data_IF_451372289484
#
_entry.id   IF_451372289484
#
_cell.length_a   1.000
_cell.length_b   1.000
_cell.length_c   1.000
_cell.angle_alpha   90.00
_cell.angle_beta   90.00
_cell.angle_gamma   90.00
#
_symmetry.space_group_name_H-M   'P 1'
#
loop_
_entity.id
_entity.type
_entity.pdbx_description
1 polymer ?
#
# COMPACT_ATOMS: atom_id res chain seq x y z
N UNK A 1 -29.72 6.96 -5.44
CA UNK A 1 -28.75 7.71 -6.00
C UNK A 1 -29.00 7.51 -7.08
N UNK A 2 -27.92 8.85 -7.52
CA UNK A 2 -28.10 8.88 -9.21
C UNK A 2 -26.72 8.55 -9.70
N UNK A 3 -26.63 8.51 -11.18
CA UNK A 3 -25.12 8.07 -11.84
C UNK A 3 -23.85 9.20 -11.52
N UNK A 4 -24.66 10.69 -11.46
CA UNK A 4 -24.06 11.84 -11.40
C UNK A 4 -23.33 11.62 -9.66
N UNK A 5 -24.25 11.20 -9.07
CA UNK A 5 -23.16 11.45 -6.99
C UNK A 5 -22.49 10.23 -6.72
N UNK A 6 -22.22 9.52 -7.94
CA UNK A 6 -20.90 8.41 -8.08
C UNK A 6 -19.74 8.94 -8.33
N UNK A 7 -19.45 9.89 -9.25
CA UNK A 7 -19.02 10.25 -9.77
C UNK A 7 -17.51 11.33 -9.35
N UNK A 8 -18.43 12.03 -8.22
CA UNK A 8 -17.84 12.54 -7.39
C UNK A 8 -17.28 12.52 -5.91
N UNK A 9 -17.19 10.64 -5.74
CA UNK A 9 -17.07 9.65 -4.93
C UNK A 9 -15.27 9.43 -5.29
N UNK A 10 -14.07 10.45 -4.98
CA UNK A 10 -13.02 9.94 -5.13
C UNK A 10 -12.34 8.73 -4.53
N UNK A 11 -13.17 8.07 -3.33
CA UNK A 11 -12.50 6.83 -3.02
C UNK A 11 -13.29 5.28 -3.42
N UNK A 12 -14.02 5.97 -4.45
CA UNK A 12 -14.68 4.62 -5.39
C UNK A 12 -13.33 4.54 -6.51
N UNK A 13 -13.56 3.25 -7.37
CA UNK A 13 -12.98 2.63 -8.20
C UNK A 13 -13.56 3.56 -9.24
N UNK A 14 -12.64 4.11 -10.35
CA UNK A 14 -13.98 5.35 -11.45
C UNK A 14 -14.25 5.14 -12.42
N UNK A 15 -14.37 3.19 -12.51
CA UNK A 15 -14.98 2.19 -13.34
C UNK A 15 -16.35 1.96 -12.64
N UNK A 16 -16.66 2.13 -11.22
CA UNK A 16 -17.90 1.61 -10.59
C UNK A 16 -18.69 2.44 -11.11
N UNK A 17 -20.62 2.04 -11.42
CA UNK A 17 -21.11 2.60 -11.47
C UNK A 17 -23.00 1.25 -11.17
N UNK A 18 -23.69 2.47 -11.29
CA UNK A 18 -24.80 1.32 -10.63
C UNK A 18 -26.24 1.66 -11.65
N UNK A 19 -26.80 0.59 -11.58
CA UNK A 19 -28.09 0.51 -12.48
C UNK A 19 -29.17 0.05 -11.72
N UNK A 20 -30.70 0.78 -10.95
CA UNK A 20 -31.50 0.10 -10.17
C UNK A 20 -31.07 -1.10 -9.02
N UNK A 21 -29.75 -0.42 -7.91
CA UNK A 21 -29.33 -0.77 -6.78
C UNK A 21 -28.32 -1.87 -7.24
N UNK A 22 -28.03 -2.40 -8.20
CA UNK A 22 -27.01 -3.63 -8.91
C UNK A 22 -25.47 -2.67 -9.25
N UNK A 23 -24.41 -2.66 -8.37
CA UNK A 23 -23.10 -2.46 -8.83
C UNK A 23 -22.70 -3.13 -10.30
N UNK A 24 -21.68 -1.97 -10.56
CA UNK A 24 -21.10 -2.65 -12.02
C UNK A 24 -19.45 -2.34 -11.93
N UNK A 25 -18.99 -3.01 -12.09
CA UNK A 25 -17.47 -2.36 -12.43
C UNK A 25 -16.82 -2.68 -14.15
N UNK A 26 -16.87 -1.49 -15.06
CA UNK A 26 -17.09 -1.57 -16.15
C UNK A 26 -18.58 -1.82 -16.45
N UNK A 27 -18.59 -2.76 -18.12
CA UNK A 27 -19.63 -4.01 -17.65
C UNK A 27 -20.05 -4.99 -17.24
N UNK A 28 -19.06 -5.30 -16.08
CA UNK A 28 -19.22 -6.46 -15.25
C UNK A 28 -20.42 -6.62 -14.08
N UNK A 29 -20.86 -7.22 -13.98
CA UNK A 29 -22.17 -7.10 -12.83
C UNK A 29 -21.59 -7.45 -11.53
N UNK A 30 -21.33 -6.39 -10.16
CA UNK A 30 -20.73 -7.58 -9.04
C UNK A 30 -21.63 -8.27 -8.89
N UNK A 31 -22.65 -8.53 -8.87
CA UNK A 31 -23.52 -9.58 -8.43
C UNK A 31 -22.82 -10.94 -9.25
N UNK A 32 -22.82 -10.92 -10.35
CA UNK A 32 -22.35 -12.13 -11.24
C UNK A 32 -20.98 -12.39 -11.29
N UNK A 33 -20.21 -11.24 -10.96
CA UNK A 33 -18.93 -11.79 -10.48
C UNK A 33 -18.66 -13.08 -9.25
N UNK A 34 -19.60 -12.05 -7.90
CA UNK A 34 -20.00 -12.56 -6.64
C UNK A 34 -20.59 -14.22 -6.81
N UNK A 35 -21.10 -14.28 -7.36
CA UNK A 35 -22.06 -15.71 -8.28
C UNK A 35 -21.06 -17.01 -8.93
N UNK A 36 -19.99 -16.16 -9.63
CA UNK A 36 -19.06 -17.27 -10.64
C UNK A 36 -17.94 -17.09 -9.45
N UNK A 37 -17.49 -16.68 -8.86
CA UNK A 37 -16.29 -16.67 -7.58
C UNK A 37 -16.70 -16.89 -6.57
N UNK A 38 -17.63 -16.73 -5.73
CA UNK A 38 -18.31 -16.48 -4.49
C UNK A 38 -17.68 -15.83 -3.92
N UNK A 39 -17.83 -15.52 -2.37
CA UNK A 39 -17.76 -14.66 -1.46
C UNK A 39 -16.64 -15.29 -0.10
N UNK A 40 -16.33 -14.35 0.66
CA UNK A 40 -15.60 -13.20 0.47
C UNK A 40 -14.90 -13.07 -1.20
N UNK A 41 -14.84 -11.90 -1.53
CA UNK A 41 -13.98 -11.79 -2.75
C UNK A 41 -13.13 -10.42 -2.54
N UNK A 42 -12.31 -10.43 -3.06
CA UNK A 42 -11.59 -8.69 -3.59
C UNK A 42 -11.26 -8.75 -4.94
N UNK A 43 -11.94 -7.47 -5.02
CA UNK A 43 -12.03 -6.97 -6.56
C UNK A 43 -10.70 -6.13 -6.60
N UNK A 44 -10.36 -5.52 -8.10
CA UNK A 44 -9.35 -4.73 -8.18
C UNK A 44 -9.84 -3.78 -9.77
N UNK A 45 -10.47 -2.56 -9.88
CA UNK A 45 -10.15 -2.10 -11.16
C UNK A 45 -8.95 -1.85 -11.38
N UNK A 46 -8.81 -2.69 -12.90
CA UNK A 46 -7.35 -2.91 -12.94
C UNK A 46 -6.99 -1.67 -13.82
N UNK A 47 -7.70 -1.07 -14.83
CA UNK A 47 -8.00 0.25 -15.41
C UNK A 47 -7.91 1.31 -14.43
N UNK A 48 -8.57 1.45 -13.30
CA UNK A 48 -8.15 1.97 -12.46
C UNK A 48 -6.59 2.02 -11.91
N UNK A 49 -5.95 1.09 -11.47
CA UNK A 49 -4.72 1.33 -10.55
C UNK A 49 -3.75 1.68 -12.09
N UNK A 50 -3.94 1.24 -13.30
CA UNK A 50 -3.52 1.50 -14.40
C UNK A 50 -3.35 3.12 -14.63
N UNK A 51 -4.44 3.80 -14.50
CA UNK A 51 -4.57 4.91 -14.24
C UNK A 51 -4.12 6.00 -13.25
N UNK A 52 -3.75 4.96 -12.14
CA UNK A 52 -3.25 5.94 -10.76
C UNK A 52 -2.07 6.30 -10.89
N UNK A 53 -1.25 5.21 -11.76
CA UNK A 53 0.39 4.86 -12.26
C UNK A 53 0.86 6.03 -13.09
N UNK A 54 0.09 6.00 -14.00
CA UNK A 54 -0.35 7.22 -15.50
C UNK A 54 -0.16 8.49 -14.53
N UNK A 55 -1.21 8.63 -13.87
CA UNK A 55 -1.59 10.27 -12.70
C UNK A 55 0.06 10.88 -12.21
N UNK A 56 0.31 9.75 -11.52
CA UNK A 56 1.92 9.45 -10.99
C UNK A 56 2.82 10.15 -12.12
N UNK A 57 2.91 9.33 -13.21
CA UNK A 57 3.90 9.22 -13.84
C UNK A 57 3.76 10.60 -14.89
N UNK A 58 2.47 11.29 -14.94
CA UNK A 58 2.48 12.23 -15.56
C UNK A 58 2.83 13.43 -14.98
N UNK A 59 2.60 13.49 -13.38
CA UNK A 59 2.79 14.30 -12.21
C UNK A 59 4.41 14.66 -11.89
N UNK A 60 4.61 14.01 -11.75
CA UNK A 60 6.27 13.61 -11.53
C UNK A 60 7.44 13.88 -12.69
N UNK A 61 6.81 13.07 -13.94
CA UNK A 61 7.74 13.26 -14.65
C UNK A 61 8.73 11.85 -14.87
N UNK A 62 9.40 11.60 -16.29
CA UNK A 62 9.66 10.03 -16.37
C UNK A 62 11.61 10.18 -16.10
N UNK A 63 12.12 10.91 -15.77
CA UNK A 63 13.37 11.28 -14.79
C UNK A 63 13.48 11.41 -13.11
N UNK A 64 11.97 10.42 -12.20
CA UNK A 64 12.16 9.82 -11.25
C UNK A 64 11.79 8.39 -11.39
N UNK A 65 12.29 8.38 -9.88
CA UNK A 65 12.73 6.55 -9.66
C UNK A 65 11.42 6.39 -8.92
N UNK A 66 10.10 5.86 -9.97
CA UNK A 66 9.22 5.28 -8.87
C UNK A 66 9.63 3.32 -8.44
N UNK A 67 8.93 3.71 -7.00
CA UNK A 67 8.70 2.46 -6.57
C UNK A 67 7.84 2.39 -5.62
N UNK A 68 7.34 1.30 -6.30
CA UNK A 68 5.91 0.64 -5.96
C UNK A 68 5.58 0.15 -4.13
N UNK A 69 5.09 0.31 -3.63
CA UNK A 69 5.28 0.17 -2.23
C UNK A 69 4.27 -1.57 -1.98
N UNK A 70 5.15 -2.47 -2.28
CA UNK A 70 4.57 -3.78 -1.91
C UNK A 70 3.58 -4.30 -0.95
N UNK A 71 4.02 -3.82 0.05
CA UNK A 71 3.29 -3.79 1.32
C UNK A 71 1.81 -3.62 1.24
N UNK A 72 1.48 -2.65 0.53
CA UNK A 72 -0.28 -2.13 0.17
C UNK A 72 -0.58 -3.32 -0.71
N UNK A 73 -0.09 -3.78 -1.52
CA UNK A 73 -0.95 -5.02 -2.52
C UNK A 73 0.09 -5.60 -3.27
N UNK A 74 0.69 -6.83 -3.58
CA UNK A 74 1.11 -7.37 -4.57
C UNK A 74 1.48 -8.79 -5.33
N UNK A 75 0.63 -8.91 -6.35
CA UNK A 75 1.05 -9.68 -6.66
C UNK A 75 1.32 -10.29 -8.32
N UNK A 76 1.58 -11.11 -8.78
CA UNK A 76 2.74 -11.62 -10.50
C UNK A 76 1.72 -10.40 -11.44
N UNK A 77 0.62 -10.29 -11.87
CA UNK A 77 0.24 -9.20 -12.49
C UNK A 77 0.50 -8.00 -12.23
N UNK A 78 0.49 -7.82 -10.99
CA UNK A 78 0.91 -6.31 -10.26
C UNK A 78 1.95 -5.85 -10.94
N UNK A 79 2.80 -6.82 -10.59
CA UNK A 79 4.60 -7.06 -10.47
C UNK A 79 4.86 -6.60 -12.77
N UNK A 80 4.04 -7.29 -13.04
CA UNK A 80 3.94 -7.13 -14.68
C UNK A 80 3.40 -5.80 -15.19
N UNK A 81 2.56 -5.60 -14.66
CA UNK A 81 1.95 -3.84 -15.24
C UNK A 81 2.78 -3.15 -14.36
N UNK A 82 3.57 -2.75 -13.38
CA UNK A 82 4.56 -1.96 -12.75
C UNK A 82 5.92 -2.10 -13.85
N UNK A 83 6.14 -3.06 -14.35
CA UNK A 83 7.59 -3.42 -14.97
C UNK A 83 6.71 -3.24 -16.66
N UNK A 84 6.14 -2.91 -16.78
CA UNK A 84 5.54 -2.39 -18.23
C UNK A 84 5.29 -0.90 -18.41
N UNK A 85 5.49 -0.51 -17.17
CA UNK A 85 5.34 1.44 -17.05
C UNK A 85 6.71 1.42 -16.45
N UNK A 86 7.74 0.76 -16.61
CA UNK A 86 8.98 1.23 -15.98
C UNK A 86 8.87 1.29 -14.56
N UNK A 87 8.05 1.36 -13.77
CA UNK A 87 8.22 1.15 -12.07
C UNK A 87 9.03 0.34 -11.53
N UNK A 88 9.31 0.35 -10.57
CA UNK A 88 10.13 -0.80 -10.11
C UNK A 88 9.30 -0.97 -8.45
N UNK A 89 10.03 -1.98 -7.91
CA UNK A 89 8.85 -2.00 -6.36
C UNK A 89 9.88 -1.87 -5.15
N UNK A 90 9.35 -1.37 -4.33
CA UNK A 90 10.02 -1.37 -2.71
C UNK A 90 9.42 -2.84 -2.03
N UNK A 91 10.51 -3.43 -1.78
CA UNK A 91 10.26 -5.01 -0.71
C UNK A 91 10.62 -4.80 0.22
N UNK A 92 9.68 -5.09 1.01
CA UNK A 92 10.28 -5.34 2.47
C UNK A 92 10.57 -6.78 3.43
N UNK A 93 10.38 -8.04 2.65
CA UNK A 93 10.55 -9.41 2.61
C UNK A 93 11.18 -10.02 1.43
N UNK A 94 11.42 -11.43 1.89
CA UNK A 94 12.04 -12.50 1.21
C UNK A 94 10.77 -12.95 0.31
N UNK A 95 9.62 -13.45 0.68
CA UNK A 95 8.34 -13.44 0.29
C UNK A 95 7.94 -12.51 -0.89
N UNK A 96 7.86 -11.21 -0.78
CA UNK A 96 8.01 -9.86 -1.59
C UNK A 96 8.86 -9.89 -2.94
N UNK A 97 10.02 -10.14 -2.89
CA UNK A 97 11.06 -10.54 -3.56
C UNK A 97 10.89 -11.63 -4.48
N UNK A 98 10.48 -12.65 -3.70
CA UNK A 98 10.22 -13.88 -4.62
C UNK A 98 8.88 -13.70 -5.23
N UNK A 99 7.88 -12.59 -4.94
CA UNK A 99 7.20 -12.39 -5.95
C UNK A 99 7.08 -11.75 -6.82
N UNK A 100 8.28 -10.65 -7.03
CA UNK A 100 8.89 -9.96 -8.00
C UNK A 100 9.95 -11.45 -8.90
N UNK A 101 10.65 -11.91 -8.75
CA UNK A 101 11.26 -12.94 -9.17
C UNK A 101 10.49 -14.15 -10.18
N UNK A 102 9.11 -14.06 -9.23
CA UNK A 102 8.20 -14.95 -10.22
C UNK A 102 7.35 -14.50 -11.48
N UNK A 103 7.84 -12.89 -12.11
CA UNK A 103 7.50 -12.72 -12.93
C UNK A 103 8.79 -11.31 -13.63
N UNK A 104 9.94 -11.47 -12.99
CA UNK A 104 10.84 -10.31 -13.55
C UNK A 104 12.41 -11.58 -13.36
N UNK A 105 13.35 -11.41 -14.56
CA UNK A 105 14.49 -12.17 -14.24
C UNK A 105 15.65 -11.75 -12.89
N UNK A 106 15.35 -10.62 -12.37
CA UNK A 106 16.22 -9.91 -11.39
C UNK A 106 15.86 -8.86 -10.65
N UNK A 107 16.37 -8.69 -9.38
CA UNK A 107 15.74 -7.31 -8.78
C UNK A 107 16.12 -6.39 -8.84
N UNK A 108 16.71 -5.74 -9.79
CA UNK A 108 17.13 -4.69 -10.38
C UNK A 108 16.94 -3.53 -10.17
N UNK A 109 15.79 -3.54 -10.95
CA UNK A 109 14.66 -1.83 -10.13
C UNK A 109 14.09 -2.49 -9.29
N UNK A 110 14.59 -2.43 -8.21
CA UNK A 110 13.72 -2.38 -6.55
C UNK A 110 15.06 -1.87 -5.28
N UNK A 111 13.68 -1.37 -4.95
CA UNK A 111 14.22 -0.80 -3.26
C UNK A 111 13.93 -2.01 -2.34
N UNK A 112 15.16 -2.08 -1.16
CA UNK A 112 14.75 -3.29 -0.24
C UNK A 112 14.79 -2.00 0.92
N UNK A 113 13.59 -2.37 1.29
CA UNK A 113 13.20 -0.98 2.87
C UNK A 113 13.12 -2.44 4.19
N UNK A 114 12.86 -2.18 5.07
CA UNK A 114 12.35 -2.28 6.44
C UNK A 114 13.61 -2.41 7.57
N UNK A 115 12.62 -2.00 8.99
CA UNK A 115 13.15 -1.82 10.07
C UNK A 115 14.40 -3.00 10.45
N UNK A 116 14.38 -4.44 10.02
CA UNK A 116 15.22 -5.38 10.22
C UNK A 116 15.45 -5.99 9.04
N UNK A 117 16.35 -6.53 8.22
CA UNK A 117 17.00 -7.50 7.19
C UNK A 117 17.65 -8.26 7.83
N UNK A 118 17.04 -10.07 7.87
CA UNK A 118 17.57 -11.35 8.31
C UNK A 118 18.78 -11.14 6.92
N UNK A 119 19.81 -12.04 7.16
CA UNK A 119 20.89 -12.24 6.49
C UNK A 119 20.62 -13.04 5.35
N UNK A 120 19.86 -13.86 5.37
CA UNK A 120 19.41 -15.02 3.98
C UNK A 120 18.64 -13.64 3.54
N UNK A 121 17.92 -12.96 3.69
CA UNK A 121 17.47 -11.60 2.98
C UNK A 121 18.12 -10.66 2.23
N UNK A 122 18.99 -10.36 3.03
CA UNK A 122 20.02 -9.56 2.40
C UNK A 122 20.43 -10.45 1.35
N UNK A 123 21.23 -11.54 1.46
CA UNK A 123 21.76 -12.38 0.38
C UNK A 123 21.29 -13.21 -0.30
N UNK A 124 19.63 -12.96 -0.41
CA UNK A 124 18.45 -13.32 -1.70
C UNK A 124 19.08 -12.15 -2.69
N UNK A 125 18.48 -10.96 -1.90
CA UNK A 125 18.76 -9.41 -2.84
C UNK A 125 19.64 -9.44 -3.39
N UNK A 126 21.01 -9.72 -2.55
CA UNK A 126 22.48 -9.07 -3.55
C UNK A 126 22.74 -10.40 -4.56
N UNK A 127 22.21 -11.59 -4.51
CA UNK A 127 22.72 -12.47 -5.61
C UNK A 127 21.70 -12.52 -6.56
N UNK A 128 20.19 -12.07 -6.61
CA UNK A 128 19.74 -11.64 -7.16
C UNK A 128 19.79 -10.63 -8.21
N UNK A 129 20.65 -9.71 -7.95
CA UNK A 129 21.11 -8.72 -8.53
C UNK A 129 20.16 -6.89 -8.30
N UNK A 130 19.79 -7.37 -6.50
CA UNK A 130 19.35 -6.09 -6.29
C UNK A 130 19.55 -5.12 -6.33
N UNK A 131 18.18 -4.20 -6.61
CA UNK A 131 18.94 -2.58 -6.44
C UNK A 131 19.65 -2.08 -5.25
N UNK A 132 18.70 -0.97 -4.48
CA UNK A 132 19.11 -0.36 -3.79
C UNK A 132 18.48 -1.05 -2.47
N UNK A 133 19.37 -0.71 -1.14
CA UNK A 133 19.31 -0.76 0.21
C UNK A 133 18.95 0.14 0.75
N UNK A 134 17.77 0.05 1.36
CA UNK A 134 17.78 1.31 2.37
C UNK A 134 18.64 0.83 3.71
N UNK A 135 19.40 1.09 4.54
CA UNK A 135 19.90 1.25 5.52
C UNK A 135 19.45 1.92 6.73
N UNK A 136 18.44 1.35 7.60
CA UNK A 136 17.68 1.82 8.80
C UNK A 136 18.51 1.82 10.23
N UNK A 137 19.56 0.99 10.46
CA UNK A 137 20.46 1.46 11.40
C UNK A 137 21.73 0.91 10.93
N UNK A 138 23.07 1.47 11.79
CA UNK A 138 24.32 1.20 11.83
C UNK A 138 24.79 0.10 11.65
N UNK A 139 23.82 -0.85 12.84
CA UNK A 139 24.48 -2.64 12.59
C UNK A 139 24.27 -3.24 11.00
N UNK A 140 22.96 -2.48 10.57
CA UNK A 140 23.08 -3.19 9.15
C UNK A 140 24.87 -2.89 8.44
N UNK A 141 25.37 -2.08 8.60
CA UNK A 141 26.55 -1.89 7.39
C UNK A 141 27.31 -2.85 7.66
N UNK A 142 27.80 -2.93 8.26
CA UNK A 142 28.85 -4.61 8.48
C UNK A 142 28.15 -5.58 8.12
N UNK A 143 26.78 -6.11 8.54
CA UNK A 143 26.50 -7.03 7.55
C UNK A 143 26.02 -7.30 6.06
N UNK A 144 26.06 -6.18 5.72
CA UNK A 144 25.38 -5.84 4.08
C UNK A 144 27.41 -5.43 3.70
N UNK A 145 28.13 -4.77 4.23
CA UNK A 145 29.28 -4.79 3.51
C UNK A 145 30.27 -6.47 3.46
N UNK A 146 29.68 -7.69 4.40
CA UNK A 146 30.11 -8.77 4.31
C UNK A 146 29.36 -9.69 3.40
N UNK A 147 28.17 -9.45 3.11
CA UNK A 147 27.69 -10.31 2.21
C UNK A 147 27.62 -9.56 0.82
N UNK A 148 28.11 -8.29 0.58
CA UNK A 148 28.08 -7.70 -0.67
C UNK A 148 29.21 -8.22 -1.35
N UNK A 149 30.50 -8.44 -0.43
CA UNK A 149 32.16 -8.65 -0.93
C UNK A 149 31.77 -10.24 -1.31
N UNK A 150 31.05 -11.15 -0.07
CA UNK A 150 30.82 -12.41 -0.14
C UNK A 150 30.59 -12.66 -1.89
N UNK A 151 29.49 -11.95 -1.97
CA UNK A 151 28.76 -11.95 -3.44
C UNK A 151 29.75 -11.07 -4.56
N UNK A 152 30.96 -10.47 -4.41
CA UNK A 152 31.85 -9.87 -5.04
C UNK A 152 30.82 -8.27 -6.40
N UNK A 153 30.16 -8.11 -5.06
CA UNK A 153 29.42 -6.90 -6.07
C UNK A 153 29.65 -5.37 -4.91
N UNK A 154 29.22 -4.34 -5.54
CA UNK A 154 29.32 -3.31 -4.88
C UNK A 154 28.06 -2.80 -4.93
N UNK A 155 27.30 -3.20 -3.29
CA UNK A 155 25.74 -3.06 -3.66
C UNK A 155 25.69 -0.93 -3.68
N UNK A 156 24.96 -0.69 -4.15
CA UNK A 156 24.01 0.48 -3.81
C UNK A 156 23.11 0.34 -2.80
N UNK A 157 23.35 1.67 -1.88
CA UNK A 157 23.19 2.04 -0.43
C UNK A 157 22.51 3.18 -0.55
N UNK A 158 21.31 3.65 0.28
CA UNK A 158 20.11 4.47 0.43
C UNK A 158 20.57 4.70 1.90
N UNK A 159 20.65 6.12 2.82
CA UNK A 159 20.42 5.98 4.15
C UNK A 159 18.89 6.66 4.83
N UNK A 160 18.35 5.48 5.50
CA UNK A 160 16.90 6.11 5.60
C UNK A 160 17.31 7.26 6.98
N UNK A 161 16.65 8.27 6.96
CA UNK A 161 16.88 9.37 7.89
C UNK A 161 16.29 9.50 8.74
N UNK A 162 15.64 9.44 9.69
CA UNK A 162 14.51 9.94 10.64
C UNK A 162 14.57 11.45 11.26
N UNK A 163 13.56 12.47 10.36
CA UNK A 163 13.71 13.50 10.64
C UNK A 163 12.13 13.34 11.69
N UNK A 164 12.66 14.45 12.67
CA UNK A 164 11.82 14.37 14.13
C UNK A 164 10.46 15.63 13.53
N UNK A 165 10.22 15.62 12.27
CA UNK A 165 9.28 16.73 12.07
C UNK A 165 7.55 16.80 12.70
N UNK A 166 7.80 16.30 13.73
CA UNK A 166 6.26 16.29 14.78
C UNK A 166 4.94 15.42 13.63
N UNK A 167 4.54 14.91 14.46
CA UNK A 167 2.92 14.08 14.19
C UNK A 167 1.96 14.85 14.22
N UNK A 168 1.07 15.09 13.22
CA UNK A 168 -0.33 15.52 12.79
C UNK A 168 -1.29 14.10 12.43
N UNK A 169 -0.74 12.62 12.41
CA UNK A 169 -1.50 11.63 12.11
C UNK A 169 -1.91 10.94 13.25
N UNK A 170 -2.89 9.86 13.23
CA UNK A 170 -3.08 9.03 14.26
C UNK A 170 -1.45 8.11 14.81
N UNK A 171 -1.14 7.89 15.75
CA UNK A 171 -0.12 7.57 16.21
C UNK A 171 0.65 5.83 15.62
N UNK A 172 -0.74 5.01 15.45
CA UNK A 172 -0.57 4.04 14.95
C UNK A 172 0.11 3.68 13.62
N UNK A 173 0.09 5.19 12.52
CA UNK A 173 0.47 5.22 11.56
C UNK A 173 1.85 5.97 11.42
N UNK A 174 2.06 6.85 12.14
CA UNK A 174 3.28 7.91 12.63
C UNK A 174 4.72 6.50 12.05
N UNK A 175 5.17 7.47 10.93
CA UNK A 175 6.99 6.49 10.35
C UNK A 175 7.69 7.43 11.13
N UNK A 176 7.92 8.88 11.41
CA UNK A 176 8.97 9.34 12.03
C UNK A 176 8.22 10.39 12.91
N UNK A 177 9.63 10.46 13.74
CA UNK A 177 9.63 10.89 15.22
C UNK A 177 10.23 10.10 16.04
N UNK A 178 11.09 10.37 17.29
CA UNK A 178 11.84 10.21 18.16
C UNK A 178 11.17 8.81 18.83
N UNK A 179 10.37 8.84 18.67
CA UNK A 179 10.12 7.74 19.83
C UNK A 179 9.36 6.55 18.50
N UNK A 180 9.71 6.64 17.31
CA UNK A 180 9.79 5.69 16.25
C UNK A 180 10.78 4.41 16.02
N UNK A 181 10.73 3.62 15.77
CA UNK A 181 11.28 2.38 15.10
C UNK A 181 12.18 2.52 13.77
N UNK A 182 11.83 3.65 12.97
CA UNK A 182 12.47 3.86 11.78
C UNK A 182 13.51 4.39 11.29
N UNK A 183 14.54 4.48 10.83
CA UNK A 183 15.71 4.93 10.23
C UNK A 183 16.76 5.46 11.60
N UNK A 184 17.62 5.93 10.62
CA UNK A 184 18.72 6.89 11.53
C UNK A 184 18.68 8.08 11.72
N UNK A 185 18.93 8.32 13.16
CA UNK A 185 18.74 9.96 13.10
C UNK A 185 19.64 10.55 12.90
N UNK A 186 19.57 11.96 12.72
CA UNK A 186 20.35 12.67 11.71
C UNK A 186 21.15 12.64 12.67
N UNK A 187 21.24 13.34 13.48
CA UNK A 187 22.61 13.13 14.17
C UNK A 187 23.82 12.30 14.44
N UNK A 188 23.51 10.89 13.70
CA UNK A 188 23.79 9.91 13.86
C UNK A 188 24.27 9.57 12.12
N UNK A 189 23.43 9.96 11.10
CA UNK A 189 23.16 9.55 9.86
C UNK A 189 24.97 10.23 9.24
N UNK A 190 25.66 11.18 9.82
CA UNK A 190 27.45 11.72 9.57
C UNK A 190 28.01 10.19 9.64
N UNK A 191 28.32 9.59 10.86
CA UNK A 191 28.53 8.63 11.11
C UNK A 191 28.41 7.35 10.06
N UNK A 192 27.52 6.78 9.84
CA UNK A 192 26.82 6.07 9.02
C UNK A 192 27.43 6.44 7.38
N UNK A 193 27.44 7.43 6.64
CA UNK A 193 27.47 8.29 5.55
C UNK A 193 28.91 7.83 5.88
N UNK A 194 30.00 7.86 6.98
CA UNK A 194 31.30 7.60 6.54
C UNK A 194 31.82 6.58 6.68
N UNK A 195 30.99 5.11 7.50
CA UNK A 195 31.43 4.12 7.19
C UNK A 195 30.82 3.46 5.64
N UNK A 196 29.77 3.77 5.31
CA UNK A 196 29.34 3.44 3.87
C UNK A 196 30.58 4.17 3.17
N UNK A 197 30.97 5.20 3.13
CA UNK A 197 32.09 6.15 1.49
C UNK A 197 33.22 5.08 1.92
N UNK A 198 33.14 4.81 3.40
CA UNK A 198 34.64 4.10 3.47
C UNK A 198 35.20 2.77 2.75
N UNK A 199 33.72 1.94 2.71
CA UNK A 199 33.53 0.83 2.34
C UNK A 199 33.87 0.58 0.62
N UNK A 200 34.79 -0.61 1.00
CA UNK A 200 34.62 -0.89 -0.38
C UNK A 200 33.68 -1.92 -1.38
N UNK A 201 32.91 -2.22 -0.43
CA UNK A 201 31.98 -2.86 -1.03
C UNK A 201 30.40 -2.89 -1.19
N UNK A 202 30.36 -1.31 -0.62
CA UNK A 202 28.94 -0.82 -0.56
C UNK A 202 29.48 0.89 -1.37
N UNK A 203 27.48 1.15 -2.16
CA UNK A 203 27.99 2.31 -2.62
C UNK A 203 27.11 3.00 -2.52
N UNK A 204 27.26 4.19 -1.46
CA UNK A 204 26.33 5.20 -1.35
C UNK A 204 25.83 5.82 -2.88
N UNK A 205 24.46 5.87 -2.50
CA UNK A 205 23.47 6.06 -3.68
C UNK A 205 22.52 7.65 -3.27
N UNK A 206 22.19 7.70 -1.94
CA UNK A 206 21.17 8.73 -1.81
C UNK A 206 20.74 8.56 -0.10
N UNK A 207 20.02 9.56 -0.22
CA UNK A 207 19.35 9.42 1.38
C UNK A 207 17.80 9.06 1.30
N UNK A 208 17.03 8.72 2.09
CA UNK A 208 15.69 8.35 1.95
C UNK A 208 15.02 8.92 3.16
N UNK A 209 13.47 9.58 3.23
CA UNK A 209 13.08 9.87 4.14
C UNK A 209 11.19 9.57 4.37
N UNK A 210 10.86 8.58 4.82
CA UNK A 210 9.10 8.51 5.11
C UNK A 210 8.73 8.93 5.87
N UNK A 211 7.93 10.26 5.95
CA UNK A 211 7.31 11.08 6.85
C UNK A 211 5.87 10.85 7.45
N UNK A 212 5.65 9.41 7.19
CA UNK A 212 4.54 9.24 7.53
C UNK A 212 3.27 8.67 6.64
N UNK A 213 1.74 8.24 6.88
CA UNK A 213 1.02 8.00 5.45
C UNK A 213 -0.24 9.19 5.32
N UNK A 214 -1.09 8.88 4.63
CA UNK A 214 -2.11 9.90 3.96
C UNK A 214 -2.26 11.67 4.27
N UNK A 215 -0.84 11.97 3.54
CA UNK A 215 -0.28 13.09 3.76
C UNK A 215 -1.00 14.18 2.87
N UNK A 216 -1.98 15.34 3.10
CA UNK A 216 -2.70 16.03 2.60
C UNK A 216 -1.90 17.00 2.41
N UNK A 217 -1.12 17.28 2.93
CA UNK A 217 0.02 18.88 2.91
C UNK A 217 1.14 18.78 2.22
N UNK A 218 1.38 19.04 1.20
CA UNK A 218 2.65 18.60 0.07
C UNK A 218 3.86 19.59 0.86
N UNK A 219 3.43 20.46 1.66
CA UNK A 219 4.62 21.48 2.19
C UNK A 219 5.28 20.37 3.48
N UNK A 220 5.09 19.27 3.97
CA UNK A 220 5.67 18.54 4.52
C UNK A 220 6.98 17.09 3.41
N UNK A 221 6.78 17.35 2.63
CA UNK A 221 7.40 16.69 2.01
C UNK A 221 8.97 17.74 1.31
N UNK A 222 8.13 19.13 1.21
CA UNK A 222 9.29 19.73 1.05
C UNK A 222 10.28 20.60 2.33
N UNK A 223 9.84 20.38 3.50
CA UNK A 223 10.18 20.32 4.65
C UNK A 223 11.56 19.16 4.97
N UNK A 224 11.03 18.01 4.42
CA UNK A 224 12.08 16.65 5.08
C UNK A 224 12.84 16.80 3.76
N UNK A 225 12.74 17.59 2.15
CA UNK A 225 13.56 17.31 1.42
C UNK A 225 14.41 18.06 1.22
N UNK A 226 14.53 19.47 2.27
CA UNK A 226 14.83 20.54 2.37
C UNK A 226 16.12 20.50 3.72
N UNK A 227 15.70 18.97 4.70
CA UNK A 227 16.72 19.20 5.97
C UNK A 227 17.71 17.59 5.10
N UNK A 228 16.83 16.84 4.21
CA UNK A 228 17.55 16.21 3.64
C UNK A 228 19.10 16.39 2.46
N UNK A 229 18.66 17.54 2.03
CA UNK A 229 19.54 18.43 1.09
C UNK A 229 20.47 19.17 1.86
N UNK A 230 20.15 20.12 2.90
CA UNK A 230 20.85 20.58 3.66
C UNK A 230 22.15 19.20 4.40
N UNK A 231 21.94 18.55 4.78
CA UNK A 231 22.57 17.13 5.51
C UNK A 231 23.76 16.64 4.48
N UNK A 232 22.80 16.17 3.36
CA UNK A 232 24.12 16.45 1.53
C UNK A 232 25.10 17.40 1.40
N UNK A 233 24.41 18.71 1.56
CA UNK A 233 25.33 19.65 1.18
C UNK A 233 26.77 20.07 2.44
N UNK A 234 26.12 19.65 3.51
CA UNK A 234 27.27 19.64 4.45
C UNK A 234 28.28 18.56 4.31
N UNK A 235 27.96 17.57 3.90
CA UNK A 235 28.79 16.06 3.84
C UNK A 235 29.09 15.89 2.43
N UNK A 236 29.16 17.09 1.22
CA UNK A 236 29.30 17.00 0.04
C UNK A 236 30.61 16.42 -0.03
N UNK A 237 31.72 16.25 0.66
CA UNK A 237 32.93 15.75 0.53
C UNK A 237 33.07 14.52 0.41
N UNK A 238 32.37 13.62 0.84
CA UNK A 238 31.57 12.19 1.36
C UNK A 238 29.94 12.15 -0.14
N UNK A 239 30.26 13.08 -1.07
CA UNK A 239 29.38 12.48 -1.86
C UNK A 239 29.90 12.89 -2.96
N UNK A 240 30.40 11.69 -3.89
CA UNK A 240 30.99 11.87 -5.27
C UNK A 240 29.95 11.68 -6.60
N UNK A 241 28.76 11.57 -6.73
CA UNK A 241 28.04 10.93 -8.24
C UNK A 241 26.55 12.10 -7.68
N UNK A 242 26.20 11.96 -8.69
CA UNK A 242 24.75 12.16 -8.91
C UNK A 242 23.97 11.41 -7.53
N UNK A 243 22.94 11.81 -6.90
CA UNK A 243 22.64 11.47 -5.34
C UNK A 243 21.53 11.34 -5.66
N UNK A 244 20.37 10.30 -5.08
CA UNK A 244 18.85 10.10 -5.00
C UNK A 244 18.73 10.69 -3.48
N UNK A 245 17.28 11.47 -3.58
CA UNK A 245 16.68 11.79 -2.70
C UNK A 245 15.39 10.69 -2.98
N UNK A 246 14.92 10.17 -2.15
CA UNK A 246 13.99 9.37 -1.86
C UNK A 246 13.20 9.90 -1.05
N UNK A 247 11.75 10.44 -1.29
CA UNK A 247 10.83 10.88 -0.47
C UNK A 247 10.14 10.25 0.24
N UNK A 248 10.10 8.68 -0.06
CA UNK A 248 9.38 8.07 0.61
C UNK A 248 7.96 7.83 -0.16
N UNK A 249 6.90 7.06 0.84
CA UNK A 249 5.40 6.93 0.27
C UNK A 249 4.52 7.84 0.60
N UNK A 250 3.25 7.54 1.45
CA UNK A 250 2.65 8.54 2.42
C UNK A 250 1.77 9.66 1.29
N UNK A 251 1.56 9.40 -0.18
CA UNK A 251 0.70 10.12 -0.89
C UNK A 251 -0.76 9.95 -0.06
N UNK A 252 -1.62 10.96 0.17
CA UNK A 252 -2.67 10.63 0.66
C UNK A 252 -4.14 9.73 -0.33
N UNK A 253 -4.99 9.38 -0.05
CA UNK A 253 -5.38 8.41 -1.24
C UNK A 253 -6.84 8.64 -0.04
N UNK A 254 -7.96 9.21 -0.69
CA UNK A 254 -9.15 9.24 0.07
C UNK A 254 -10.28 8.34 0.83
N UNK A 255 -11.22 8.32 1.66
CA UNK A 255 -11.87 7.15 2.17
C UNK A 255 -13.04 8.73 2.17
N UNK A 256 -14.28 7.83 2.37
CA UNK A 256 -15.48 8.62 2.56
C UNK A 256 -15.53 9.77 3.59
N UNK A 257 -16.29 10.67 3.15
CA UNK A 257 -15.73 12.35 3.88
C UNK A 257 -14.29 12.98 4.11
N UNK A 258 -13.58 12.12 3.23
CA UNK A 258 -12.25 13.43 2.89
C UNK A 258 -12.55 14.29 1.83
N UNK A 259 -12.11 15.60 1.93
CA UNK A 259 -11.89 16.11 1.12
C UNK A 259 -10.86 16.13 -0.11
N UNK A 260 -10.98 16.63 -1.31
CA UNK A 260 -10.23 16.21 -2.37
C UNK A 260 -8.50 16.82 -1.66
N UNK A 261 -7.93 16.36 -2.22
CA UNK A 261 -5.79 16.20 -2.17
C UNK A 261 -5.78 17.32 -3.21
N UNK A 262 -4.76 18.37 -2.54
CA UNK A 262 -4.19 18.70 -3.65
C UNK A 262 -3.67 17.94 -4.90
N UNK A 263 -3.33 18.56 -5.72
CA UNK A 263 -2.72 17.85 -7.40
C UNK A 263 -1.52 17.04 -7.05
N UNK A 264 -1.25 16.16 -7.55
CA UNK A 264 -0.10 15.45 -7.53
C UNK A 264 1.23 16.02 -8.26
N UNK A 265 0.95 17.18 -9.37
CA UNK A 265 1.87 18.24 -9.56
C UNK A 265 2.64 19.10 -8.37
N UNK A 266 1.52 19.67 -7.38
CA UNK A 266 2.22 19.92 -6.33
C UNK A 266 2.74 19.41 -5.35
N UNK A 267 2.10 18.47 -5.35
CA UNK A 267 3.09 17.13 -4.62
C UNK A 267 4.60 16.91 -5.22
N UNK A 268 4.67 17.13 -6.52
CA UNK A 268 6.06 16.53 -6.97
C UNK A 268 6.95 18.12 -7.05
N UNK A 269 6.27 19.03 -7.26
CA UNK A 269 7.03 20.40 -7.00
C UNK A 269 7.62 20.97 -5.77
N UNK A 270 6.96 20.43 -4.85
CA UNK A 270 7.48 20.65 -3.34
C UNK A 270 8.48 19.51 -3.14
N UNK A 271 8.37 18.47 -3.49
CA UNK A 271 9.92 17.69 -3.14
C UNK A 271 11.08 18.29 -3.66
N UNK A 272 10.94 18.61 -5.25
CA UNK A 272 12.07 19.14 -5.90
C UNK A 272 12.26 20.68 -5.60
N UNK A 273 11.12 21.44 -5.15
CA UNK A 273 12.16 22.68 -4.59
C UNK A 273 12.72 22.67 -2.92
N UNK A 274 12.09 21.85 -1.81
CA UNK A 274 12.80 21.27 -0.86
C UNK A 274 14.22 21.06 -1.04
N UNK A 275 14.74 19.93 -1.98
CA UNK A 275 15.94 19.29 -2.61
C UNK A 275 16.43 20.98 -3.09
N UNK A 276 16.41 21.67 -4.00
CA UNK A 276 16.49 22.66 -4.32
C UNK A 276 17.58 24.02 -3.67
N UNK A 277 16.50 24.14 -2.57
CA UNK A 277 17.15 24.86 -1.68
C UNK A 277 18.55 24.83 -1.01
N UNK A 278 19.21 23.52 -0.85
CA UNK A 278 20.47 23.24 -0.13
C UNK A 278 21.43 22.80 -1.32
N UNK A 279 20.89 22.27 -2.46
CA UNK A 279 21.50 21.03 -3.36
C UNK A 279 21.48 21.49 -4.85
N UNK A 280 22.91 21.45 -5.26
CA UNK A 280 22.77 22.26 -6.73
C UNK A 280 23.49 21.56 -7.27
N UNK A 281 24.13 20.08 -7.40
CA UNK A 281 24.33 19.20 -8.36
C UNK A 281 23.41 18.17 -9.06
N UNK A 282 23.82 17.32 -9.39
CA UNK A 282 22.98 16.37 -10.36
C UNK A 282 22.02 15.51 -9.04
N UNK A 283 21.04 15.45 -9.16
CA UNK A 283 20.22 14.05 -8.58
C UNK A 283 19.12 13.93 -9.68
N UNK A 284 18.59 12.67 -8.46
CA UNK A 284 17.33 11.95 -9.24
C UNK A 284 16.68 11.56 -7.61
N UNK A 285 15.19 12.17 -8.33
CA UNK A 285 14.26 11.56 -7.14
C UNK A 285 13.76 10.82 -7.12
N UNK A 286 13.46 9.75 -6.43
CA UNK A 286 12.50 8.56 -5.64
C UNK A 286 11.54 8.87 -5.11
N UNK A 287 10.71 8.00 -5.22
CA UNK A 287 9.00 7.93 -4.76
C UNK A 287 8.58 6.73 -4.40
N UNK A 288 7.91 6.39 -3.31
CA UNK A 288 7.06 5.11 -3.26
C UNK A 288 6.06 5.11 -2.80
N UNK A 289 5.09 5.48 -3.89
CA UNK A 289 3.71 5.36 -3.79
C UNK A 289 3.09 4.11 -3.52
N UNK A 290 1.84 4.24 -2.39
CA UNK A 290 1.81 2.37 -2.43
C UNK A 290 0.30 2.64 -2.12
N UNK A 291 -0.60 2.93 -1.13
CA UNK A 291 -1.85 2.68 -0.65
C UNK A 291 -2.35 3.72 -2.00
N UNK A 292 -1.80 5.31 -2.55
CA UNK A 292 -2.58 5.71 -3.06
C UNK A 292 -3.04 4.92 -5.24
N UNK A 293 -2.11 3.78 -5.14
CA UNK A 293 -1.73 3.45 -6.43
C UNK A 293 -2.94 2.37 -6.14
N UNK A 294 -3.62 1.65 -5.10
CA UNK A 294 -4.24 0.35 -5.29
C UNK A 294 -5.68 0.97 -4.50
N UNK A 295 -5.42 1.80 -3.75
CA UNK A 295 -6.89 1.71 -2.45
C UNK A 295 -8.32 1.97 -2.81
N UNK A 296 -8.33 2.75 -3.46
CA UNK A 296 -9.59 3.10 -4.07
C UNK A 296 -9.93 2.40 -6.03
N UNK A 297 -9.30 1.83 -5.96
CA UNK A 297 -9.35 1.08 -7.19
C UNK A 297 -9.70 -0.40 -6.76
N UNK A 298 -9.65 -0.75 -4.93
CA UNK A 298 -9.98 -2.27 -4.46
C UNK A 298 -11.27 -2.10 -3.77
N UNK A 299 -11.96 -3.26 -4.12
CA UNK A 299 -13.50 -3.34 -3.40
C UNK A 299 -13.49 -5.07 -2.70
N UNK A 300 -14.14 -5.35 -1.59
CA UNK A 300 -14.56 -6.40 -1.00
C UNK A 300 -16.16 -6.86 -0.99
N UNK A 301 -15.96 -8.12 -1.67
CA UNK A 301 -17.80 -8.38 -1.54
C UNK A 301 -17.82 -9.34 -0.62
N UNK A 302 -19.06 -9.31 0.17
CA UNK A 302 -19.28 -10.52 1.57
C UNK A 302 -21.19 -10.71 1.44
N UNK A 303 -21.10 -11.62 1.50
CA UNK A 303 -22.49 -12.31 1.50
C UNK A 303 -22.72 -11.88 3.00
N UNK A 304 -24.75 -11.41 3.24
CA UNK A 304 -24.43 -11.23 4.18
C UNK A 304 -25.62 -12.88 4.64
N UNK A 305 -24.42 -13.53 5.73
CA UNK A 305 -25.05 -14.41 5.73
C UNK A 305 -26.16 -14.55 7.08
N UNK A 306 -26.46 -13.92 8.24
CA UNK A 306 -27.15 -13.38 9.01
C UNK A 306 -27.69 -12.25 9.62
N UNK A 307 -29.10 -12.70 9.96
CA UNK A 307 -29.62 -10.96 10.34
C UNK A 307 -30.06 -11.12 11.66
N UNK A 308 -29.35 -10.45 13.11
CA UNK A 308 -30.04 -10.83 14.28
C UNK A 308 -30.65 -9.85 14.96
N UNK A 309 -31.94 -9.61 14.86
CA UNK A 309 -32.57 -8.32 15.55
C UNK A 309 -33.09 -8.24 16.41
N UNK A 310 -32.75 -9.59 17.52
CA UNK A 310 -33.16 -9.71 18.97
C UNK A 310 -31.63 -8.89 19.80
N UNK A 311 -30.92 -8.27 18.93
CA UNK A 311 -29.64 -7.89 20.15
C UNK A 311 -29.07 -6.44 19.95
N UNK A 312 -29.01 -5.84 21.14
CA UNK A 312 -28.81 -4.32 20.89
C UNK A 312 -29.55 -3.22 20.75
N UNK A 313 -29.39 -1.85 20.57
CA UNK A 313 -30.41 -0.89 20.09
C UNK A 313 -30.06 -0.94 18.40
N UNK A 314 -29.32 -1.44 17.64
CA UNK A 314 -29.28 -1.98 16.41
C UNK A 314 -28.98 -3.38 15.88
N UNK A 315 -29.54 -4.11 14.74
CA UNK A 315 -29.48 -4.99 14.48
C UNK A 315 -27.94 -5.47 14.27
N UNK A 316 -27.49 -6.78 13.91
CA UNK A 316 -26.48 -7.23 13.50
C UNK A 316 -27.11 -8.11 12.20
N UNK A 317 -25.85 -7.73 10.99
CA UNK A 317 -25.46 -8.66 9.82
C UNK A 317 -24.08 -9.27 10.26
N UNK A 318 -24.26 -10.63 10.29
CA UNK A 318 -23.19 -11.08 9.76
C UNK A 318 -22.53 -11.99 8.68
N UNK A 319 -21.65 -11.57 8.41
CA UNK A 319 -21.13 -11.73 6.86
C UNK A 319 -19.95 -13.05 7.16
N UNK A 320 -19.68 -13.58 5.38
CA UNK A 320 -18.79 -14.82 5.83
C UNK A 320 -17.62 -14.66 5.10
N UNK A 321 -16.81 -13.13 5.43
CA UNK A 321 -15.64 -12.51 5.74
C UNK A 321 -15.65 -12.00 7.15
N UNK A 322 -14.90 -11.19 7.37
CA UNK A 322 -14.45 -11.06 8.57
C UNK A 322 -13.02 -9.76 8.48
N UNK A 323 -12.66 -10.09 10.03
CA UNK A 323 -11.04 -9.61 10.22
C UNK A 323 -10.00 -10.10 9.63
N UNK A 324 -10.34 -11.76 9.59
CA UNK A 324 -8.94 -12.18 8.61
C UNK A 324 -9.13 -11.60 7.07
N UNK A 325 -10.04 -11.12 6.57
CA UNK A 325 -9.92 -10.47 5.20
C UNK A 325 -9.63 -8.64 5.51
N UNK A 326 -10.36 -8.21 6.39
CA UNK A 326 -10.08 -6.61 6.71
C UNK A 326 -9.68 -6.25 7.82
N UNK A 327 -8.21 -6.84 8.49
CA UNK A 327 -8.16 -6.26 9.33
C UNK A 327 -7.71 -4.87 10.03
N UNK A 328 -8.31 -3.98 9.25
CA UNK A 328 -8.18 -2.33 9.33
C UNK A 328 -8.95 -2.02 10.54
N UNK A 329 -10.56 -1.95 10.35
CA UNK A 329 -11.37 -1.49 11.78
C UNK A 329 -10.84 -2.16 12.75
N UNK A 330 -10.69 -3.51 12.87
CA UNK A 330 -10.37 -3.83 14.68
C UNK A 330 -8.95 -3.03 15.03
N UNK A 331 -7.92 -3.02 13.77
CA UNK A 331 -6.57 -2.73 14.23
C UNK A 331 -6.15 -1.48 14.31
N UNK A 332 -7.16 -0.49 13.24
CA UNK A 332 -6.62 1.08 13.32
C UNK A 332 -7.90 1.96 13.26
N UNK A 333 -9.30 1.19 13.67
CA UNK A 333 -10.55 2.08 13.81
C UNK A 333 -10.58 2.40 12.19
N UNK A 334 -10.20 2.03 11.11
CA UNK A 334 -10.53 2.49 10.04
C UNK A 334 -11.90 2.22 9.37
N UNK A 335 -12.72 2.97 8.99
CA UNK A 335 -13.52 3.25 8.49
C UNK A 335 -14.13 3.15 6.85
N UNK A 336 -14.56 2.09 6.57
CA UNK A 336 -14.87 1.25 4.89
C UNK A 336 -16.83 1.93 5.08
N UNK A 337 -16.96 2.44 3.49
CA UNK A 337 -18.04 2.77 3.65
C UNK A 337 -18.43 1.43 3.21
N UNK A 338 -20.17 0.59 3.42
CA UNK A 338 -20.91 -0.75 2.91
C UNK A 338 -21.68 -0.29 2.04
N UNK A 339 -21.88 -0.49 1.04
CA UNK A 339 -23.42 -0.63 0.30
C UNK A 339 -23.92 -2.31 0.17
N UNK A 340 -25.12 -2.20 0.27
CA UNK A 340 -26.34 -3.42 -0.46
C UNK A 340 -26.21 -3.56 -1.95
N UNK A 341 -25.74 -4.34 -2.44
CA UNK A 341 -25.68 -4.34 -4.15
C UNK A 341 -26.58 -4.97 -4.33
N UNK A 342 -27.42 -5.71 -3.67
CA UNK A 342 -28.73 -6.56 -4.49
C UNK A 342 -29.93 -5.66 -3.90
N UNK A 343 -29.66 -5.11 -3.19
CA UNK A 343 -31.25 -3.85 -3.20
C UNK A 343 -31.53 -3.03 -4.38
N UNK A 344 -33.05 -2.91 -4.00
CA UNK A 344 -33.34 -1.41 -4.37
C UNK A 344 -32.50 0.30 -4.02
N UNK A 345 -32.34 1.19 -4.85
CA UNK A 345 -32.02 2.15 -4.62
C UNK A 345 -32.89 3.03 -3.35
N UNK A 346 -34.33 2.59 -3.75
CA UNK A 346 -35.11 3.25 -3.24
C UNK A 346 -35.44 3.15 -1.91
N UNK A 347 -35.42 2.37 -1.20
CA UNK A 347 -35.78 1.51 0.37
C UNK A 347 -35.42 2.26 1.28
N UNK A 348 -36.16 2.71 2.49
CA UNK A 348 -36.09 3.38 3.42
C UNK A 348 -34.47 3.00 4.07
N UNK A 349 -33.53 3.74 4.38
CA UNK A 349 -32.51 3.06 5.25
C UNK A 349 -32.48 2.91 7.11
N UNK A 350 -32.01 1.66 7.28
CA UNK A 350 -31.97 1.23 8.69
C UNK A 350 -30.13 1.47 9.14
N UNK A 351 -29.69 1.33 10.22
CA UNK A 351 -28.44 1.36 10.73
C UNK A 351 -28.76 -0.56 10.98
N UNK A 352 -27.08 -0.63 10.84
CA UNK A 352 -26.91 -1.78 10.93
C UNK A 352 -25.55 -1.96 11.41
N UNK A 353 -25.20 -2.88 12.29
CA UNK A 353 -23.84 -3.31 12.54
C UNK A 353 -23.27 -4.43 12.30
N UNK A 354 -22.37 -4.44 11.16
CA UNK A 354 -21.63 -5.59 9.81
C UNK A 354 -20.65 -6.43 11.00
N UNK A 355 -20.79 -7.03 10.71
CA UNK A 355 -19.80 -8.16 12.03
C UNK A 355 -19.31 -9.34 10.89
N UNK A 356 -18.25 -9.87 10.99
CA UNK A 356 -17.55 -10.65 10.36
C UNK A 356 -18.04 -12.20 11.03
N UNK A 357 -17.50 -13.52 10.94
CA UNK A 357 -17.79 -14.60 10.81
C UNK A 357 -16.73 -15.48 12.41
N UNK A 358 -15.87 -14.68 12.96
CA UNK A 358 -15.06 -15.43 13.52
C UNK A 358 -15.54 -15.12 15.40
N UNK A 359 -15.18 -16.40 16.08
CA UNK A 359 -14.96 -16.47 17.08
C UNK A 359 -14.36 -15.14 17.89
N UNK A 360 -14.50 -14.00 17.60
CA UNK A 360 -14.46 -12.93 18.11
C UNK A 360 -14.85 -11.74 18.22
N UNK A 361 -14.85 -11.20 19.41
CA UNK A 361 -15.85 -9.89 19.83
C UNK A 361 -15.50 -8.87 18.97
N UNK A 362 -14.07 -8.39 18.10
CA UNK A 362 -13.62 -7.83 17.98
C UNK A 362 -14.07 -7.62 16.27
N UNK A 363 -14.20 -8.91 15.86
CA UNK A 363 -14.68 -9.07 14.53
C UNK A 363 -15.71 -8.02 13.97
N UNK A 364 -15.73 -6.98 14.09
CA UNK A 364 -16.46 -5.56 13.77
C UNK A 364 -16.25 -5.00 12.61
N UNK A 365 -16.73 -5.02 11.31
CA UNK A 365 -16.32 -4.55 10.04
C UNK A 365 -16.49 -3.08 10.12
N UNK A 366 -18.10 -2.93 10.44
CA UNK A 366 -18.38 -1.65 10.23
C UNK A 366 -19.77 -1.47 11.86
N UNK A 367 -19.63 -0.09 12.69
CA UNK A 367 -20.32 -0.11 13.62
C UNK A 367 -21.52 0.39 13.42
N UNK A 368 -21.60 1.36 12.16
CA UNK A 368 -23.10 1.73 11.95
C UNK A 368 -22.81 1.73 10.34
N UNK A 369 -23.75 0.61 10.05
CA UNK A 369 -24.00 0.80 8.61
C UNK A 369 -25.12 1.58 8.24
N UNK A 370 -25.07 2.18 7.52
CA UNK A 370 -26.54 2.84 6.80
C UNK A 370 -27.03 1.74 5.45
N UNK A 371 -27.46 0.79 5.62
CA UNK A 371 -27.98 0.09 4.09
C UNK A 371 -29.76 0.23 4.32
N UNK A 372 -30.26 -0.71 3.68
CA UNK A 372 -31.84 -0.81 2.98
C UNK A 372 -32.11 -1.40 3.82
N UNK A 373 -33.39 -1.24 5.02
CA UNK A 373 -33.80 -1.86 5.97
C UNK A 373 -34.26 -3.22 5.04
N UNK A 374 -34.58 -3.22 4.25
CA UNK A 374 -35.04 -5.11 3.23
C UNK A 374 -33.67 -5.77 3.19
N UNK A 375 -32.26 -4.83 3.79
CA UNK A 375 -31.55 -5.82 3.35
C UNK A 375 -31.65 -7.27 4.07
N UNK A 376 -31.39 -8.17 3.47
CA UNK A 376 -31.82 -9.67 4.13
C UNK A 376 -30.30 -11.08 3.95
N UNK A 377 -30.90 -12.29 4.10
CA UNK A 377 -29.64 -13.38 3.97
C UNK A 377 -29.28 -13.51 2.81
N UNK A 378 -28.91 -13.52 2.21
CA UNK A 378 -27.87 -13.78 0.82
C UNK A 378 -27.74 -12.66 0.04
N UNK A 379 -27.99 -11.22 0.46
CA UNK A 379 -27.79 -10.02 -0.06
C UNK A 379 -26.21 -9.93 -0.10
N UNK A 380 -25.86 -9.30 -1.26
CA UNK A 380 -24.36 -9.08 -1.45
C UNK A 380 -23.79 -7.37 -0.70
N UNK A 381 -23.04 -7.68 0.01
CA UNK A 381 -22.48 -6.09 0.42
C UNK A 381 -21.17 -6.25 -0.22
N UNK A 382 -20.86 -5.23 -0.26
CA UNK A 382 -19.84 -4.03 -1.09
C UNK A 382 -18.90 -3.20 -0.04
N UNK A 383 -17.70 -3.63 -0.18
CA UNK A 383 -17.06 -2.45 1.07
C UNK A 383 -16.10 -1.89 -0.43
N UNK A 384 -15.45 -0.78 0.34
CA UNK A 384 -14.68 0.31 -0.38
C UNK A 384 -13.69 0.63 0.10
N UNK A 385 -12.80 1.07 -0.41
CA UNK A 385 -11.62 1.65 -0.45
C UNK A 385 -10.63 0.38 0.52
N UNK A 386 -11.09 -0.74 -0.08
CA UNK A 386 -9.82 -2.12 0.29
C UNK A 386 -9.08 -2.34 -0.30
N UNK A 387 -8.40 -1.45 -1.25
CA UNK A 387 -7.26 -1.96 -2.45
C UNK A 387 -5.89 -1.86 -1.64
N UNK A 388 -5.73 -1.27 -0.30
CA UNK A 388 -4.06 -1.17 0.42
C UNK A 388 -4.57 -1.74 1.86
N UNK A 389 -3.44 -2.71 1.90
CA UNK A 389 -3.66 -3.03 3.56
C UNK A 389 -4.91 -3.88 4.16
N UNK A 390 -5.30 -4.89 3.13
CA UNK A 390 -6.30 -5.51 3.27
C UNK A 390 -5.64 -6.95 3.09
N UNK A 391 -5.54 -7.41 1.94
CA UNK A 391 -5.59 -8.74 1.52
C UNK A 391 -4.08 -8.97 1.91
N UNK A 392 -3.41 -7.49 1.61
CA UNK A 392 -1.91 -7.96 2.54
C UNK A 392 -1.20 -8.52 3.56
N UNK A 393 -2.63 -8.25 4.55
CA UNK A 393 -2.79 -8.26 6.03
C UNK A 393 -3.56 -9.49 6.13
N UNK A 394 -4.34 -10.09 5.28
CA UNK A 394 -5.01 -11.40 5.17
C UNK A 394 -4.11 -12.54 5.97
N UNK A 395 -5.18 -12.85 7.18
CA UNK A 395 -4.83 -14.06 7.84
C UNK A 395 -5.68 -15.71 7.50
N UNK A 396 -5.11 -16.46 8.29
CA UNK A 396 -5.86 -17.78 8.53
C UNK A 396 -6.36 -17.68 10.20
N UNK A 397 -6.54 -16.84 10.68
CA UNK A 397 -7.78 -16.44 11.93
C UNK A 397 -8.51 -17.76 11.94
N UNK A 398 -8.89 -18.39 12.19
CA UNK A 398 -9.79 -19.33 13.44
C UNK A 398 -9.64 -20.65 12.03
N UNK A 399 -8.65 -20.77 11.11
CA UNK A 399 -8.31 -21.67 9.79
C UNK A 399 -9.20 -21.03 8.87
N UNK A 400 -9.59 -20.08 8.81
CA UNK A 400 -10.32 -19.25 7.44
C UNK A 400 -9.88 -19.88 6.61
N UNK A 401 -9.78 -19.99 4.90
CA UNK A 401 -9.26 -19.85 4.44
C UNK A 401 -8.87 -18.36 3.48
N UNK A 402 -8.00 -18.11 2.92
CA UNK A 402 -7.73 -16.75 2.31
C UNK A 402 -8.71 -16.27 1.22
N UNK A 403 -9.41 -15.28 1.05
CA UNK A 403 -10.25 -15.37 0.08
C UNK A 403 -9.42 -14.69 -1.13
N UNK A 404 -9.87 -14.85 -2.58
CA UNK A 404 -9.59 -14.90 -3.79
C UNK A 404 -9.74 -13.68 -4.19
N UNK A 405 -8.76 -12.99 -5.15
CA UNK A 405 -8.63 -11.85 -5.80
C UNK A 405 -8.74 -11.53 -7.06
N UNK A 406 -9.47 -11.07 -7.41
CA UNK A 406 -9.97 -11.09 -9.20
C UNK A 406 -9.41 -9.51 -9.34
N UNK A 407 -9.12 -9.37 -10.84
CA UNK A 407 -9.10 -8.15 -11.15
C UNK A 407 -10.05 -8.25 -12.31
N UNK A 408 -10.38 -7.02 -12.56
CA UNK A 408 -12.20 -6.28 -13.67
C UNK A 408 -11.05 -5.23 -14.54
N UNK A 409 -11.33 -5.63 -15.60
CA UNK A 409 -10.78 -4.58 -16.78
C UNK A 409 -11.52 -4.28 -17.37
N UNK A 410 -11.57 -3.14 -18.51
CA UNK A 410 -12.70 -3.34 -19.21
C UNK A 410 -13.35 -4.25 -20.38
N UNK A 411 -12.48 -5.38 -20.20
CA UNK A 411 -12.83 -6.31 -21.81
C UNK A 411 -12.85 -8.01 -20.60
N UNK A 412 -12.09 -7.99 -19.25
CA UNK A 412 -12.24 -9.07 -18.79
C UNK A 412 -12.37 -9.19 -17.69
N UNK A 413 -12.74 -10.25 -16.58
CA UNK A 413 -12.57 -10.12 -15.09
C UNK A 413 -11.33 -11.35 -14.80
N UNK A 414 -10.61 -11.35 -14.83
CA UNK A 414 -9.17 -12.32 -14.46
C UNK A 414 -8.91 -12.43 -12.96
N UNK A 415 -8.49 -14.13 -12.79
CA UNK A 415 -8.10 -14.29 -11.22
C UNK A 415 -6.14 -13.77 -11.30
N UNK A 416 -6.50 -13.25 -10.19
CA UNK A 416 -5.04 -12.11 -9.57
C UNK A 416 -4.34 -13.27 -8.33
N UNK A 417 -5.17 -13.95 -7.71
CA UNK A 417 -4.78 -14.79 -6.53
C UNK A 417 -6.03 -15.94 -6.31
N UNK A 418 -5.41 -16.94 -6.25
CA UNK A 418 -6.51 -18.35 -5.96
C UNK A 418 -7.43 -17.96 -4.18
N UNK A 419 -8.39 -18.90 -4.29
CA UNK A 419 -8.80 -18.77 -3.36
C UNK A 419 -8.27 -20.00 -2.36
N UNK A 420 -7.80 -19.97 -0.79
CA UNK A 420 -7.20 -21.51 -0.41
C UNK A 420 -8.39 -22.29 -0.15
N UNK A 421 -7.83 -23.63 -0.44
CA UNK A 421 -8.95 -24.24 -0.09
C UNK A 421 -8.49 -24.65 1.21
N UNK A 422 -9.80 -25.95 2.18
CA UNK A 422 -9.62 -26.15 3.74
C UNK A 422 -8.21 -26.86 3.74
N UNK A 423 -7.60 -27.54 2.80
CA UNK A 423 -5.91 -28.22 2.60
C UNK A 423 -5.21 -27.79 2.36
N UNK A 424 -5.37 -26.46 1.90
CA UNK A 424 -4.28 -25.50 1.62
C UNK A 424 -4.11 -24.56 3.46
N UNK A 425 -4.89 -24.55 4.18
CA UNK A 425 -4.41 -24.33 5.36
C UNK A 425 -4.31 -24.97 6.44
N UNK A 426 -4.03 -26.06 6.53
CA UNK A 426 -3.31 -27.55 7.10
C UNK A 426 -1.90 -27.85 6.34
N UNK A 427 -1.41 -27.57 5.19
CA UNK A 427 -0.47 -27.37 4.64
C UNK A 427 0.92 -27.35 5.14
N UNK A 428 1.13 -26.64 6.35
CA UNK A 428 2.45 -26.15 7.22
C UNK A 428 2.45 -27.30 8.11
N UNK A 429 1.32 -28.06 8.58
CA UNK A 429 1.48 -28.51 9.47
C UNK A 429 1.99 -30.24 9.22
N UNK A 430 2.71 -30.41 10.45
CA UNK A 430 3.69 -31.69 10.09
C UNK A 430 3.30 -32.47 10.93
#
# INVERSE_FOLDING_TARGET
MDKETFKEMNYLPNNLTFDDGVAFLNDFSLIDIASEHGTPLYLYDWDNIENNILEFTNAFGDDVLYRYAAKAFICKKLVELLDKNKWGIDVVSGGEMATVLSSLETLENTLFNGTYKTREEVNFFISNNGGHISIDNLNEISLLQEIASQNKRKQPVILRINLDLGAETHPMVLTSGYDQQFGISIDVAETALKEVYNSDSLLFSGVHVHIGSQIKDPNRFNNAMEECSAFLEKNKASVEREVVFDAGGGFFSPYEGDDNSEDLSVYASSIKSGIEKNWTADYKIMIEPGRAIVNNAGLILYTAGAIKEDRGEKPFILVDGGMSDNPRPALYGSEHKLFNISGKVNDKEKVFAVSGRHCESGDLLVDEAHLSENTKTGDILMSTSTGAYTYAMASNYNRVPKAKVVGVSKTEVFDLVKRQSFEDTVSDDI
#
